data_IF_791042857314
#
_entry.id   IF_791042857314
#
_cell.length_a   1.000
_cell.length_b   1.000
_cell.length_c   1.000
_cell.angle_alpha   90.00
_cell.angle_beta   90.00
_cell.angle_gamma   90.00
#
_symmetry.space_group_name_H-M   'P 1'
#
loop_
_entity.id
_entity.type
_entity.pdbx_description
1 polymer ?
#
# COMPACT_ATOMS: atom_id res chain seq x y z
N UNK A 1 -21.18 39.02 18.10
CA UNK A 1 -21.82 37.35 16.94
C UNK A 1 -21.01 37.06 16.10
N UNK A 2 -19.98 36.17 16.65
CA UNK A 2 -18.97 35.16 16.04
C UNK A 2 -19.65 34.22 15.83
N UNK A 3 -19.78 33.43 13.82
CA UNK A 3 -20.17 32.93 13.39
C UNK A 3 -19.29 31.38 13.44
N UNK A 4 -19.40 30.52 13.89
CA UNK A 4 -18.62 29.15 13.85
C UNK A 4 -18.29 29.17 12.28
N UNK A 5 -17.19 28.81 12.30
CA UNK A 5 -16.78 28.41 11.43
C UNK A 5 -17.10 26.82 11.02
N UNK A 6 -17.50 26.56 10.07
CA UNK A 6 -17.72 25.35 9.97
C UNK A 6 -16.58 24.53 9.15
N UNK A 7 -16.15 23.60 10.09
CA UNK A 7 -14.90 22.84 9.73
C UNK A 7 -15.50 21.86 9.00
N UNK A 8 -15.40 22.09 7.51
CA UNK A 8 -15.52 20.56 6.60
C UNK A 8 -14.98 19.54 6.99
N UNK A 9 -15.35 18.26 7.18
CA UNK A 9 -14.84 17.46 7.74
C UNK A 9 -13.44 17.07 6.92
N UNK A 10 -12.40 16.51 7.78
CA UNK A 10 -11.83 16.56 7.05
C UNK A 10 -11.30 14.93 6.31
N UNK A 11 -11.52 15.10 4.68
CA UNK A 11 -11.66 13.72 4.11
C UNK A 11 -10.14 13.51 4.19
N UNK A 12 -9.03 14.01 4.59
CA UNK A 12 -7.74 12.93 4.79
C UNK A 12 -8.05 11.48 5.54
N UNK A 13 -7.54 10.34 4.05
CA UNK A 13 -7.88 9.30 4.15
C UNK A 13 -8.06 8.42 5.41
N UNK A 14 -8.58 8.09 5.99
CA UNK A 14 -8.86 7.38 7.11
C UNK A 14 -8.43 5.98 6.67
N UNK A 15 -7.50 5.23 7.36
CA UNK A 15 -7.18 4.10 6.85
C UNK A 15 -8.28 3.19 6.72
N UNK A 16 -8.20 2.16 5.96
CA UNK A 16 -9.32 0.85 6.17
C UNK A 16 -9.35 0.07 7.13
N UNK A 17 -10.29 -0.63 7.29
CA UNK A 17 -10.69 -1.56 8.58
C UNK A 17 -10.02 -2.63 7.67
N UNK A 18 -9.46 -3.19 8.37
CA UNK A 18 -8.49 -4.60 7.96
C UNK A 18 -9.20 -6.14 8.71
N UNK A 19 -9.85 -6.94 8.52
CA UNK A 19 -10.48 -8.34 9.24
C UNK A 19 -9.76 -9.43 8.33
N UNK A 20 -9.23 -10.31 9.56
CA UNK A 20 -8.17 -11.56 9.17
C UNK A 20 -8.88 -12.55 10.05
N UNK A 21 -9.31 -13.42 9.67
CA UNK A 21 -10.25 -14.74 10.62
C UNK A 21 -9.78 -16.23 9.90
N UNK A 22 -8.86 -16.67 10.88
CA UNK A 22 -7.78 -18.08 10.55
C UNK A 22 -7.41 -17.98 8.94
N UNK A 23 -6.61 -16.30 9.02
CA UNK A 23 -6.12 -16.38 7.94
C UNK A 23 -4.57 -16.95 7.56
N UNK A 24 -4.01 -17.68 6.99
CA UNK A 24 -3.29 -18.32 6.41
C UNK A 24 -2.42 -18.15 5.43
N UNK A 25 -1.30 -18.48 4.80
CA UNK A 25 -0.66 -18.38 3.34
C UNK A 25 0.36 -19.14 3.12
N UNK A 26 0.35 -20.05 2.16
CA UNK A 26 1.13 -21.24 1.92
C UNK A 26 1.30 -20.85 0.31
N UNK A 27 3.36 -20.82 0.09
CA UNK A 27 3.82 -20.52 -0.85
C UNK A 27 4.01 -22.31 -1.50
N UNK A 28 3.79 -22.01 -2.73
CA UNK A 28 4.05 -23.19 -3.41
C UNK A 28 4.87 -23.73 -3.38
N UNK A 29 5.13 -25.33 -2.93
CA UNK A 29 6.66 -25.78 -3.09
C UNK A 29 7.39 -25.20 -1.71
N UNK A 30 6.53 -25.08 -0.58
CA UNK A 30 7.06 -24.93 0.70
C UNK A 30 6.70 -26.21 1.68
N UNK A 31 6.74 -26.79 2.44
CA UNK A 31 6.78 -27.91 3.21
C UNK A 31 5.78 -26.84 4.05
N UNK A 32 5.83 -25.76 5.21
CA UNK A 32 5.31 -24.95 6.00
C UNK A 32 4.96 -23.83 5.26
N UNK A 33 3.68 -23.25 5.91
CA UNK A 33 3.50 -22.33 5.45
C UNK A 33 3.89 -20.93 6.03
N UNK A 34 3.74 -19.92 5.39
CA UNK A 34 4.65 -18.55 5.56
C UNK A 34 4.25 -18.02 6.79
N UNK A 35 2.45 -18.53 6.96
CA UNK A 35 1.92 -17.63 8.72
C UNK A 35 0.73 -18.63 8.86
N UNK A 36 -0.02 -18.91 9.53
CA UNK A 36 -1.64 -19.60 9.82
C UNK A 36 -1.93 -19.59 10.80
N UNK A 37 -3.71 -19.34 10.93
CA UNK A 37 -4.49 -19.11 11.58
C UNK A 37 -4.18 -17.68 12.79
N UNK A 38 -3.90 -16.59 11.46
CA UNK A 38 -4.02 -15.35 11.68
C UNK A 38 -5.21 -14.63 12.32
N UNK A 39 -5.49 -14.22 13.35
CA UNK A 39 -7.10 -13.59 13.62
C UNK A 39 -6.53 -11.98 13.94
N UNK A 40 -6.59 -10.65 13.70
CA UNK A 40 -6.72 -10.10 13.60
C UNK A 40 -7.68 -8.87 13.46
N UNK A 41 -7.88 -7.64 13.86
CA UNK A 41 -8.97 -6.71 13.74
C UNK A 41 -8.56 -5.29 13.52
N UNK A 42 -8.00 -4.70 12.71
CA UNK A 42 -7.40 -3.45 12.88
C UNK A 42 -8.42 -2.52 12.56
N UNK A 43 -8.48 -1.37 13.17
CA UNK A 43 -9.59 -0.20 13.37
C UNK A 43 -9.06 0.57 11.99
N UNK A 44 -10.24 1.44 11.03
CA UNK A 44 -9.79 3.22 10.95
C UNK A 44 -9.06 3.64 11.44
N UNK A 45 -7.68 3.85 10.76
CA UNK A 45 -6.36 4.80 11.21
C UNK A 45 -5.85 4.45 12.28
N UNK A 46 -5.88 2.92 12.82
CA UNK A 46 -5.36 2.22 13.75
C UNK A 46 -3.82 2.79 13.24
N UNK A 47 -2.37 2.67 13.80
CA UNK A 47 -1.37 2.40 14.47
C UNK A 47 -0.64 1.04 14.67
N UNK A 48 -0.38 -0.03 13.40
CA UNK A 48 0.36 -1.06 14.08
C UNK A 48 1.24 -1.83 13.90
N UNK A 49 2.31 -2.01 14.81
CA UNK A 49 3.40 -2.60 14.83
C UNK A 49 4.17 -4.02 14.30
N UNK A 50 4.26 -4.47 13.91
CA UNK A 50 4.21 -6.22 13.39
C UNK A 50 5.72 -6.47 13.68
N UNK A 51 6.00 -7.20 14.76
CA UNK A 51 7.12 -7.72 15.36
C UNK A 51 7.28 -8.99 14.86
N UNK A 52 8.41 -10.08 14.65
CA UNK A 52 9.13 -11.40 14.55
C UNK A 52 9.96 -11.36 14.19
N UNK A 53 10.67 -12.57 14.30
CA UNK A 53 11.90 -12.96 13.77
C UNK A 53 11.89 -13.21 12.64
N UNK A 54 12.72 -13.12 11.91
CA UNK A 54 13.38 -13.13 10.02
C UNK A 54 12.78 -14.45 10.11
N UNK A 55 12.04 -14.22 8.67
CA UNK A 55 11.58 -16.00 8.04
C UNK A 55 9.98 -15.93 8.71
N UNK A 56 10.02 -15.04 9.84
CA UNK A 56 8.10 -15.15 10.26
C UNK A 56 6.82 -15.02 9.92
N UNK A 57 7.06 -14.79 8.14
CA UNK A 57 6.14 -14.67 7.40
C UNK A 57 5.38 -13.00 7.82
N UNK A 58 6.41 -12.47 7.86
CA UNK A 58 5.46 -10.68 8.29
C UNK A 58 5.59 -10.13 6.66
N UNK A 59 6.57 -10.30 5.98
CA UNK A 59 6.66 -9.47 4.74
C UNK A 59 5.28 -9.93 3.90
N UNK A 60 5.06 -11.92 4.21
CA UNK A 60 4.19 -12.40 3.46
C UNK A 60 2.70 -11.79 3.50
N UNK A 61 2.68 -11.70 5.19
CA UNK A 61 1.43 -11.20 5.46
C UNK A 61 1.05 -9.60 5.16
N UNK A 62 2.04 -9.10 4.80
CA UNK A 62 1.60 -7.63 4.63
C UNK A 62 1.66 -7.62 2.95
N UNK A 63 2.10 -8.43 1.95
CA UNK A 63 1.79 -8.72 0.86
C UNK A 63 0.78 -9.34 0.54
N UNK A 64 0.17 -10.02 1.06
CA UNK A 64 -1.25 -10.68 1.36
C UNK A 64 -2.48 -9.67 1.16
N UNK A 65 -2.29 -8.97 2.52
CA UNK A 65 -3.48 -8.01 2.82
C UNK A 65 -3.42 -6.46 1.61
N UNK A 66 -1.92 -6.21 0.98
CA UNK A 66 -1.72 -5.68 -0.05
C UNK A 66 -2.35 -6.19 -1.27
N UNK A 67 -3.03 -7.23 -1.34
CA UNK A 67 -3.76 -8.09 -2.51
C UNK A 67 -2.00 -8.48 -3.51
N UNK A 68 -1.13 -8.24 -3.18
CA UNK A 68 -0.25 -8.53 -4.00
C UNK A 68 -0.07 -10.05 -4.20
N UNK A 69 -0.23 -10.49 -3.37
CA UNK A 69 0.24 -12.41 -3.85
C UNK A 69 -1.26 -12.88 -4.22
N UNK A 70 -0.68 -13.87 -5.28
CA UNK A 70 -2.17 -14.67 -6.01
C UNK A 70 -2.25 -16.00 -5.35
N UNK A 71 -3.18 -16.42 -5.05
CA UNK A 71 -3.96 -17.42 -4.82
C UNK A 71 -4.09 -18.65 -6.20
N UNK A 72 -2.77 -19.86 -6.32
CA UNK A 72 -2.94 -20.15 -7.33
C UNK A 72 -3.57 -21.11 -7.46
N UNK A 73 -4.47 -21.61 -8.19
CA UNK A 73 -5.63 -22.78 -7.71
C UNK A 73 -6.55 -22.80 -6.28
N UNK A 74 -6.21 -21.84 -5.47
CA UNK A 74 -7.09 -21.81 -4.00
C UNK A 74 -6.80 -22.36 -3.30
N UNK A 75 -5.17 -22.97 -3.25
CA UNK A 75 -4.08 -23.75 -2.33
C UNK A 75 -3.68 -23.12 -1.54
N UNK A 76 -3.39 -21.74 -1.69
CA UNK A 76 -2.07 -20.41 -1.01
C UNK A 76 -2.66 -20.65 -0.02
N UNK A 77 -4.11 -20.20 -0.09
CA UNK A 77 -4.90 -19.08 0.91
C UNK A 77 -5.76 -20.11 1.97
N UNK A 78 -5.58 -19.67 3.53
CA UNK A 78 -6.44 -20.37 4.32
C UNK A 78 -7.27 -19.04 4.74
N UNK A 79 -8.33 -19.38 5.52
CA UNK A 79 -9.56 -18.16 6.16
C UNK A 79 -9.83 -17.45 5.56
N UNK A 80 -10.20 -16.15 5.97
CA UNK A 80 -10.27 -14.95 5.31
C UNK A 80 -9.46 -13.69 5.11
N UNK A 81 -9.35 -12.46 4.92
CA UNK A 81 -8.65 -11.25 4.63
C UNK A 81 -10.21 -10.25 4.47
N UNK A 82 -10.33 -9.56 4.55
CA UNK A 82 -11.06 -8.07 4.16
C UNK A 82 -10.73 -7.04 4.51
N UNK A 83 -10.54 -6.21 3.59
CA UNK A 83 -10.33 -4.73 4.03
C UNK A 83 -11.35 -3.96 3.34
N UNK A 84 -11.91 -2.82 4.28
CA UNK A 84 -12.76 -2.63 4.32
C UNK A 84 -13.93 -2.97 3.60
N UNK A 85 -14.20 -4.81 4.22
CA UNK A 85 -15.35 -5.54 3.58
C UNK A 85 -15.05 -6.31 2.14
N UNK A 86 -13.88 -5.77 1.58
CA UNK A 86 -13.36 -6.13 0.20
C UNK A 86 -12.23 -7.18 0.32
N UNK A 87 -12.47 -7.90 -0.62
CA UNK A 87 -11.37 -8.87 -0.67
C UNK A 87 -9.75 -8.20 -0.72
N UNK A 88 -8.68 -9.10 -0.68
CA UNK A 88 -7.64 -8.12 -0.87
C UNK A 88 -7.04 -7.56 -2.31
N UNK A 89 -7.65 -8.44 -3.14
CA UNK A 89 -7.25 -8.04 -4.81
C UNK A 89 -7.97 -7.07 -4.91
N UNK A 90 -9.58 -7.03 -4.80
CA UNK A 90 -10.38 -5.87 -5.07
C UNK A 90 -10.02 -4.82 -4.01
N UNK A 91 -9.71 -4.72 -3.24
CA UNK A 91 -8.79 -3.41 -2.78
C UNK A 91 -7.64 -3.06 -2.89
N UNK A 92 -6.87 -3.55 -3.87
CA UNK A 92 -6.24 -3.11 -4.86
C UNK A 92 -6.50 -1.55 -5.13
N UNK A 93 -5.12 -0.50 -5.02
CA UNK A 93 -5.60 0.60 -5.43
C UNK A 93 -5.95 1.76 -3.89
N UNK A 94 -6.46 0.51 -2.48
CA UNK A 94 -6.78 1.37 -1.65
C UNK A 94 -5.36 1.32 -0.44
N UNK A 95 -4.34 0.22 -0.84
CA UNK A 95 -3.57 -0.29 0.34
C UNK A 95 -1.81 0.79 -0.51
N UNK A 96 -1.24 1.37 -0.17
CA UNK A 96 0.00 1.65 -0.57
C UNK A 96 0.64 0.35 0.18
N UNK A 97 1.77 -0.39 -0.08
CA UNK A 97 2.70 -1.00 -0.04
C UNK A 97 4.13 -0.95 -0.13
N UNK A 98 5.21 -0.13 0.55
CA UNK A 98 6.33 0.19 0.74
C UNK A 98 7.56 -1.21 0.93
N UNK A 99 8.47 -1.22 -0.43
CA UNK A 99 9.10 -2.23 -0.39
C UNK A 99 9.89 -1.67 0.63
N UNK A 100 10.95 -2.85 1.34
CA UNK A 100 11.89 -2.79 2.01
C UNK A 100 13.58 -2.46 1.30
N UNK A 101 13.21 -2.61 -0.63
CA UNK A 101 14.24 -2.35 -1.07
C UNK A 101 13.77 -1.21 -1.78
N UNK A 102 14.13 0.27 -1.79
CA UNK A 102 14.08 1.43 -2.21
C UNK A 102 14.59 1.25 -4.06
N UNK A 103 15.40 0.69 -4.26
CA UNK A 103 15.73 0.66 -5.26
C UNK A 103 14.67 -0.41 -6.35
N UNK A 104 14.17 -1.18 -5.89
CA UNK A 104 13.30 -2.00 -6.49
C UNK A 104 12.18 -1.45 -6.64
N UNK A 105 11.74 -0.15 -5.98
CA UNK A 105 10.30 0.25 -6.10
C UNK A 105 10.12 1.43 -7.30
N UNK A 106 11.34 1.76 -8.00
CA UNK A 106 11.32 2.92 -8.81
C UNK A 106 11.39 1.86 -10.34
N UNK A 107 10.71 2.21 -11.26
CA UNK A 107 10.13 1.20 -12.20
C UNK A 107 10.68 2.66 -13.47
N UNK A 108 10.47 3.76 -13.13
CA UNK A 108 10.67 4.48 -14.07
C UNK A 108 11.67 5.65 -14.38
N UNK A 109 12.43 6.21 -15.38
CA UNK A 109 13.22 7.18 -15.12
C UNK A 109 12.98 8.87 -14.61
N UNK A 110 12.06 9.19 -14.58
CA UNK A 110 11.55 10.67 -14.20
C UNK A 110 10.68 10.25 -12.95
N UNK A 111 10.88 11.42 -11.97
CA UNK A 111 10.20 11.30 -10.68
C UNK A 111 8.55 10.87 -11.10
N UNK A 112 8.08 12.30 -11.65
CA UNK A 112 6.85 12.78 -12.22
C UNK A 112 6.10 11.29 -12.88
N UNK A 113 6.90 10.66 -13.87
CA UNK A 113 6.35 9.56 -14.50
C UNK A 113 6.16 8.22 -13.76
N UNK A 114 7.22 8.61 -12.90
CA UNK A 114 7.29 7.04 -11.83
C UNK A 114 5.94 7.28 -11.12
N UNK A 115 5.76 8.70 -10.40
CA UNK A 115 4.68 8.69 -9.72
C UNK A 115 3.18 8.31 -10.01
N UNK A 116 3.71 9.08 -11.38
CA UNK A 116 2.20 9.08 -12.53
C UNK A 116 1.69 7.56 -12.47
N UNK A 117 2.84 6.26 -12.96
CA UNK A 117 2.99 5.34 -12.69
C UNK A 117 1.86 4.01 -11.87
N UNK A 118 1.28 4.43 -10.95
CA UNK A 118 0.36 4.46 -10.34
C UNK A 118 -0.96 4.58 -10.54
N UNK A 119 -1.12 5.74 -10.92
CA UNK A 119 -2.98 6.27 -11.00
C UNK A 119 -2.91 6.16 -12.32
N UNK A 120 -2.11 6.06 -13.49
CA UNK A 120 -2.23 5.30 -14.78
C UNK A 120 -2.79 3.79 -14.75
N UNK A 121 -2.03 3.14 -13.93
CA UNK A 121 -2.55 1.56 -13.75
C UNK A 121 -4.14 1.93 -12.81
N UNK A 122 -4.58 2.27 -12.24
CA UNK A 122 -5.73 2.59 -11.71
C UNK A 122 -6.53 3.44 -12.82
N UNK A 123 -6.77 3.84 -14.20
CA UNK A 123 -6.97 4.38 -14.90
C UNK A 123 -7.61 5.63 -14.61
N UNK A 124 -6.78 6.77 -13.78
CA UNK A 124 -7.18 7.55 -13.31
C UNK A 124 -7.92 8.55 -14.58
N UNK A 125 -8.29 9.67 -14.40
CA UNK A 125 -8.04 10.39 -15.52
C UNK A 125 -7.03 11.50 -15.94
N UNK A 126 -6.61 11.47 -16.91
CA UNK A 126 -5.53 11.90 -17.48
C UNK A 126 -5.06 13.42 -16.57
N UNK A 127 -6.19 14.28 -16.56
CA UNK A 127 -6.14 15.95 -16.48
C UNK A 127 -5.97 15.58 -14.42
N UNK A 128 -6.42 14.51 -14.15
CA UNK A 128 -6.42 14.33 -12.49
C UNK A 128 -4.84 13.49 -11.86
N UNK A 129 -4.29 13.13 -13.01
CA UNK A 129 -2.76 12.39 -12.71
C UNK A 129 -2.08 13.12 -12.12
N UNK A 130 -1.35 14.53 -13.04
CA UNK A 130 -1.03 15.92 -12.32
C UNK A 130 -1.02 15.69 -10.86
N UNK A 131 -2.45 16.57 -11.17
CA UNK A 131 -2.47 17.51 -9.42
C UNK A 131 -2.32 16.10 -8.47
N UNK A 132 -2.86 14.73 -8.72
CA UNK A 132 -2.06 13.67 -7.73
C UNK A 132 -0.57 13.88 -7.64
N UNK A 133 0.11 13.78 -8.62
CA UNK A 133 1.77 13.49 -8.44
C UNK A 133 2.16 15.18 -7.67
N UNK A 134 1.57 15.94 -8.33
CA UNK A 134 2.02 17.33 -7.33
C UNK A 134 1.60 17.17 -5.73
N UNK A 135 0.48 16.45 -5.66
CA UNK A 135 -0.09 15.88 -4.39
C UNK A 135 0.93 15.11 -3.34
N UNK A 136 1.11 14.45 -3.90
CA UNK A 136 2.10 13.27 -3.69
C UNK A 136 3.41 13.79 -3.29
N UNK A 137 4.20 13.93 -4.26
CA UNK A 137 5.70 14.95 -3.57
C UNK A 137 5.51 15.77 -2.68
N UNK A 138 4.38 16.62 -2.30
CA UNK A 138 4.05 17.59 -1.68
C UNK A 138 4.25 16.98 -0.28
N UNK A 139 3.22 15.73 0.11
CA UNK A 139 2.79 15.37 0.98
C UNK A 139 4.03 14.49 1.84
N UNK A 140 5.17 14.35 0.86
CA UNK A 140 6.54 13.77 1.17
C UNK A 140 7.76 15.01 1.41
N UNK A 141 7.32 15.99 1.00
CA UNK A 141 8.33 17.30 1.07
C UNK A 141 9.18 16.41 0.03
N UNK A 142 9.03 16.70 -1.71
CA UNK A 142 9.66 16.46 -2.86
C UNK A 142 9.21 17.26 -3.66
N UNK A 143 8.20 18.52 -3.10
CA UNK A 143 7.68 19.22 -3.92
C UNK A 143 9.04 20.37 -5.20
N UNK A 144 10.21 20.25 -4.29
CA UNK A 144 10.70 21.29 -5.52
C UNK A 144 11.79 20.24 -6.03
N UNK A 145 11.44 19.09 -6.65
CA UNK A 145 11.91 18.71 -7.79
C UNK A 145 10.58 18.52 -8.36
N UNK A 146 11.24 19.04 -10.02
CA UNK A 146 10.72 18.79 -11.40
C UNK A 146 10.54 17.86 -11.57
N UNK A 147 9.14 17.45 -12.44
CA UNK A 147 8.58 16.12 -12.79
C UNK A 147 9.76 15.63 -13.69
N UNK A 148 10.48 16.16 -14.47
CA UNK A 148 11.60 15.75 -15.39
C UNK A 148 12.86 15.09 -14.48
N UNK A 149 13.09 15.16 -13.20
CA UNK A 149 14.10 14.70 -12.60
C UNK A 149 14.49 13.36 -12.13
N UNK A 150 15.31 13.53 -12.64
CA UNK A 150 15.96 11.78 -13.40
C UNK A 150 16.06 10.84 -11.62
N UNK A 151 15.34 9.82 -11.67
CA UNK A 151 14.87 9.06 -10.63
C UNK A 151 16.03 7.84 -9.84
N UNK A 152 17.26 8.31 -10.55
CA UNK A 152 19.10 7.68 -10.49
C UNK A 152 19.56 8.47 -10.19
N UNK A 153 19.09 10.12 -9.81
CA UNK A 153 19.65 10.63 -8.98
C UNK A 153 19.35 10.81 -7.58
N UNK A 154 18.23 10.51 -7.06
CA UNK A 154 17.60 10.51 -6.17
C UNK A 154 18.64 9.95 -5.16
N UNK A 155 18.65 9.93 -3.89
CA UNK A 155 19.04 9.70 -2.33
C UNK A 155 17.99 7.89 -1.72
N UNK A 156 18.49 7.28 -1.45
CA UNK A 156 17.57 5.76 -0.98
C UNK A 156 16.58 6.47 -0.18
N UNK A 157 16.65 7.22 0.34
CA UNK A 157 15.62 7.90 1.74
C UNK A 157 14.25 8.68 0.52
N UNK A 158 15.12 9.92 -0.27
CA UNK A 158 13.83 10.09 -1.62
C UNK A 158 12.91 9.22 -2.97
N UNK A 159 13.59 7.97 -2.76
CA UNK A 159 13.24 6.62 -3.27
C UNK A 159 12.31 6.15 -2.49
N UNK A 160 11.98 5.80 -0.73
CA UNK A 160 10.85 5.53 -0.32
C UNK A 160 9.57 6.76 -0.13
#
# INVERSE_FOLDING_TARGET
MIEPHSTAPDTRARGAAIDLHNFGWHHPGREKPAFSNVNLRIEPGQKVLLLGPSGAGKSTLLHAIAGVLHDHDGQSQSGSARIDGLDPEDARGLIGLMQQDPESSVVLARVGDDVAFGPENLAVAREEIWARVDDALAAVGLDYLPHEHPTNALSGVQKQ
#
